data_IF_946935017714
#
_entry.id   IF_946935017714
#
_cell.length_a   1.000
_cell.length_b   1.000
_cell.length_c   1.000
_cell.angle_alpha   90.00
_cell.angle_beta   90.00
_cell.angle_gamma   90.00
#
_symmetry.space_group_name_H-M   'P 1'
#
loop_
_entity.id
_entity.type
_entity.pdbx_description
1 polymer ?
#
# COMPACT_ATOMS: atom_id res chain seq x y z
N UNK A 1 24.83 23.24 -6.38
CA UNK A 1 25.49 24.32 -5.44
C UNK A 1 26.58 23.71 -4.06
N UNK A 2 25.54 22.88 -3.40
CA UNK A 2 26.33 22.32 -1.80
C UNK A 2 27.64 21.69 -2.35
N UNK A 3 27.79 20.67 -3.31
CA UNK A 3 29.27 20.32 -3.91
C UNK A 3 29.88 21.23 -4.48
N UNK A 4 29.63 22.07 -4.60
CA UNK A 4 30.82 22.89 -5.53
C UNK A 4 30.92 24.56 -4.20
N UNK A 5 30.07 24.20 -3.20
CA UNK A 5 30.49 24.84 -2.13
C UNK A 5 31.32 24.02 -1.57
N UNK A 6 31.28 22.59 -0.98
CA UNK A 6 32.02 22.12 -0.12
C UNK A 6 33.01 21.56 -1.02
N UNK A 7 33.55 21.57 -2.17
CA UNK A 7 34.83 21.58 -2.72
C UNK A 7 35.42 22.88 -3.02
N UNK A 8 34.68 24.02 -2.41
CA UNK A 8 35.46 25.44 -2.82
C UNK A 8 36.53 24.88 -0.92
N UNK A 9 35.26 24.96 -0.24
CA UNK A 9 35.59 24.73 1.23
C UNK A 9 37.20 24.01 1.33
N UNK A 10 36.97 22.71 0.93
CA UNK A 10 37.96 21.79 1.15
C UNK A 10 39.13 22.28 0.22
N UNK A 11 39.04 22.94 -0.75
CA UNK A 11 40.42 23.57 -1.78
C UNK A 11 41.14 24.49 -0.87
N UNK A 12 40.26 25.19 -0.14
CA UNK A 12 40.72 26.93 0.59
C UNK A 12 41.86 25.89 1.75
N UNK A 13 41.38 25.08 2.55
CA UNK A 13 42.10 24.16 3.59
C UNK A 13 43.33 23.38 2.98
N UNK A 14 43.10 23.10 1.72
CA UNK A 14 44.13 22.33 0.65
C UNK A 14 45.50 23.63 0.66
N UNK A 15 45.43 24.25 0.17
CA UNK A 15 45.81 25.96 -0.24
C UNK A 15 46.21 26.71 1.14
N UNK A 16 45.89 26.26 2.58
CA UNK A 16 47.04 26.77 3.88
C UNK A 16 47.35 25.55 4.20
N UNK A 17 47.69 24.28 3.88
CA UNK A 17 49.30 23.41 3.55
C UNK A 17 48.58 22.39 4.79
N UNK A 18 46.90 22.00 4.51
CA UNK A 18 46.46 21.03 5.23
C UNK A 18 46.11 20.07 4.33
N UNK A 19 46.31 18.48 4.66
CA UNK A 19 46.35 17.61 4.28
C UNK A 19 44.82 17.14 3.96
N UNK A 20 44.87 16.79 2.22
CA UNK A 20 43.12 16.46 1.54
C UNK A 20 42.28 15.26 2.99
N UNK A 21 42.66 14.71 3.19
CA UNK A 21 41.74 13.69 4.32
C UNK A 21 41.52 14.22 5.03
N UNK A 22 42.23 15.39 6.12
CA UNK A 22 42.07 15.93 7.29
C UNK A 22 41.19 17.09 6.86
N UNK A 23 41.53 18.18 5.51
CA UNK A 23 40.56 19.28 4.93
C UNK A 23 38.99 18.32 5.05
N UNK A 24 39.10 17.52 4.34
CA UNK A 24 37.68 16.79 4.09
C UNK A 24 36.96 16.77 5.30
N UNK A 25 37.84 15.89 6.03
CA UNK A 25 37.12 15.20 7.46
C UNK A 25 36.97 16.84 8.52
N UNK A 26 37.26 17.25 8.57
CA UNK A 26 36.79 18.80 9.03
C UNK A 26 36.01 19.64 8.83
N UNK A 27 35.79 19.78 6.99
CA UNK A 27 34.59 20.41 6.47
C UNK A 27 33.09 19.50 6.75
N UNK A 28 33.28 18.15 6.61
CA UNK A 28 32.31 17.30 7.17
C UNK A 28 31.39 17.21 8.32
N UNK A 29 33.05 17.47 9.18
CA UNK A 29 32.59 17.84 11.00
C UNK A 29 31.80 18.67 11.25
N UNK A 30 32.09 19.88 10.15
CA UNK A 30 31.59 21.34 9.95
C UNK A 30 29.75 20.75 9.90
N UNK A 31 29.09 20.07 8.57
CA UNK A 31 28.05 19.70 8.58
C UNK A 31 27.51 18.95 9.12
N UNK A 32 28.39 17.79 9.54
CA UNK A 32 27.25 17.05 10.78
C UNK A 32 26.90 17.59 12.19
N UNK A 33 27.68 18.83 12.44
CA UNK A 33 27.57 19.42 12.85
C UNK A 33 26.33 20.72 13.08
N UNK A 34 26.37 21.44 12.10
CA UNK A 34 25.52 21.87 11.38
C UNK A 34 23.94 21.24 11.19
N UNK A 35 23.99 19.64 10.76
CA UNK A 35 22.65 19.58 10.27
C UNK A 35 22.15 18.14 11.72
N UNK A 36 22.63 18.22 12.62
CA UNK A 36 22.23 17.47 13.81
C UNK A 36 21.15 17.80 14.33
N UNK A 37 20.59 19.05 14.07
CA UNK A 37 18.89 19.18 14.65
C UNK A 37 17.60 18.50 13.27
N UNK A 38 18.31 18.27 12.21
CA UNK A 38 17.55 17.69 11.21
C UNK A 38 17.87 16.07 11.04
N UNK A 39 18.67 15.42 11.74
CA UNK A 39 18.91 14.07 12.08
C UNK A 39 18.19 13.63 13.06
N UNK A 40 17.78 12.31 12.67
CA UNK A 40 16.70 11.43 13.32
C UNK A 40 16.55 9.88 12.93
N UNK A 41 16.93 8.91 14.09
CA UNK A 41 17.35 7.79 14.16
C UNK A 41 16.31 6.78 14.33
N UNK A 42 14.69 7.21 14.29
CA UNK A 42 13.74 7.06 14.83
C UNK A 42 12.26 6.13 13.67
N UNK A 43 11.57 5.56 13.62
CA UNK A 43 10.35 5.52 12.93
C UNK A 43 10.00 6.38 12.03
N UNK A 44 9.99 6.80 10.98
CA UNK A 44 9.60 7.87 10.53
C UNK A 44 8.36 7.58 9.63
N UNK A 45 7.65 6.65 9.81
CA UNK A 45 6.07 6.27 9.94
C UNK A 45 5.09 6.44 10.75
N UNK A 46 5.87 6.65 12.19
CA UNK A 46 5.11 6.11 13.16
C UNK A 46 4.56 7.94 13.42
N UNK A 47 2.90 7.65 14.25
CA UNK A 47 2.59 9.27 14.61
C UNK A 47 3.03 10.14 15.39
N UNK A 48 3.93 9.39 16.28
CA UNK A 48 4.97 10.39 16.75
C UNK A 48 6.17 11.01 16.51
N UNK A 49 6.33 10.42 15.00
CA UNK A 49 7.09 11.07 14.34
C UNK A 49 6.57 12.20 13.74
N UNK A 50 4.98 12.01 13.13
CA UNK A 50 4.25 12.93 12.21
C UNK A 50 4.14 14.40 13.34
N UNK A 51 3.36 14.20 14.35
CA UNK A 51 4.01 14.75 15.35
C UNK A 51 4.62 15.59 15.77
N UNK A 52 5.86 15.36 15.78
CA UNK A 52 7.44 15.92 15.99
C UNK A 52 7.62 16.20 14.42
N UNK A 53 7.56 16.13 13.82
CA UNK A 53 7.59 16.89 12.22
C UNK A 53 6.28 18.02 12.05
N UNK A 54 5.68 17.94 12.55
CA UNK A 54 4.46 19.45 12.77
C UNK A 54 5.09 20.22 13.83
N UNK A 55 5.82 19.54 15.02
CA UNK A 55 6.20 20.76 15.95
C UNK A 55 7.44 21.40 15.33
N UNK A 56 8.29 20.58 14.43
CA UNK A 56 9.62 21.08 13.97
C UNK A 56 9.36 22.22 12.68
N UNK A 57 7.91 22.05 12.06
CA UNK A 57 7.58 22.99 10.50
C UNK A 57 8.18 22.50 9.91
N UNK A 58 7.87 20.80 9.54
CA UNK A 58 8.55 20.19 8.74
C UNK A 58 7.44 19.96 7.68
N UNK A 59 7.61 19.34 6.71
CA UNK A 59 5.87 19.19 5.97
C UNK A 59 6.14 17.21 5.83
N UNK A 60 4.98 16.99 6.57
CA UNK A 60 5.16 15.39 6.66
C UNK A 60 3.64 14.96 5.65
N UNK A 61 2.76 15.59 4.65
CA UNK A 61 2.19 15.43 4.32
C UNK A 61 1.90 13.76 4.17
N UNK A 62 0.66 13.11 4.39
CA UNK A 62 0.79 10.94 4.00
C UNK A 62 -0.10 11.56 2.28
N UNK A 63 -1.34 12.21 1.78
CA UNK A 63 -1.98 11.89 1.11
C UNK A 63 -0.96 11.81 -0.28
N UNK A 64 -0.72 10.88 -0.90
CA UNK A 64 0.17 11.57 -2.10
C UNK A 64 -0.54 11.93 -3.38
N UNK A 65 -1.70 12.30 -3.37
CA UNK A 65 -2.28 13.22 -4.18
C UNK A 65 -1.93 14.31 -4.21
N UNK A 66 -1.72 14.86 -2.72
CA UNK A 66 -1.62 16.26 -2.49
C UNK A 66 -0.11 16.61 -2.33
N UNK A 67 1.65 15.46 -1.84
CA UNK A 67 2.36 15.82 -2.10
C UNK A 67 2.87 16.27 -3.82
N UNK A 68 2.06 15.40 -4.74
CA UNK A 68 2.14 15.94 -5.91
C UNK A 68 2.04 17.87 -6.66
N UNK A 69 1.76 18.23 -5.31
CA UNK A 69 1.31 19.74 -5.34
C UNK A 69 2.70 20.43 -5.68
N UNK A 70 3.15 19.79 -4.60
CA UNK A 70 4.79 20.07 -4.35
C UNK A 70 6.06 20.61 -5.82
N UNK A 71 5.21 19.98 -6.86
CA UNK A 71 5.86 19.82 -8.39
C UNK A 71 5.50 21.23 -9.01
N UNK A 72 4.70 21.55 -8.19
CA UNK A 72 3.79 22.66 -8.67
C UNK A 72 4.28 24.16 -8.31
N UNK A 73 4.64 24.54 -6.82
CA UNK A 73 4.88 25.22 -6.09
C UNK A 73 5.89 25.85 -6.99
N UNK A 74 5.90 27.46 -6.55
CA UNK A 74 6.53 28.78 -7.40
C UNK A 74 8.24 28.61 -7.46
N UNK A 75 8.47 28.05 -5.96
CA UNK A 75 9.96 27.94 -5.68
C UNK A 75 10.48 26.39 -6.41
N UNK A 76 9.70 25.33 -6.73
CA UNK A 76 10.29 24.13 -7.07
C UNK A 76 10.28 24.54 -9.14
N UNK A 77 9.41 25.21 -9.32
CA UNK A 77 9.09 25.62 -10.54
C UNK A 77 10.77 26.40 -10.70
N UNK A 78 10.67 27.45 -9.89
CA UNK A 78 12.24 28.25 -10.14
C UNK A 78 13.52 27.36 -10.31
N UNK A 79 13.38 26.19 -9.83
CA UNK A 79 14.37 25.59 -9.54
C UNK A 79 14.55 24.95 -10.27
N UNK A 80 14.14 24.05 -11.16
CA UNK A 80 13.70 23.56 -12.21
C UNK A 80 14.25 24.24 -13.21
N UNK A 81 13.96 25.60 -13.84
CA UNK A 81 13.73 26.06 -14.66
C UNK A 81 15.60 26.89 -14.60
N UNK A 82 15.97 27.56 -13.25
CA UNK A 82 17.25 27.58 -13.44
C UNK A 82 18.48 27.03 -13.58
N UNK A 83 17.66 25.36 -13.34
CA UNK A 83 19.14 24.46 -13.70
C UNK A 83 18.61 23.55 -15.14
N UNK A 84 18.00 24.29 -15.87
CA UNK A 84 17.59 23.86 -17.32
C UNK A 84 16.83 22.34 -17.09
N UNK A 85 16.52 21.88 -16.26
CA UNK A 85 15.75 20.62 -16.29
C UNK A 85 14.36 20.80 -17.13
N UNK A 86 13.72 21.28 -16.62
CA UNK A 86 12.37 20.76 -16.66
C UNK A 86 11.45 22.75 -16.86
N UNK A 87 10.78 22.93 -17.50
CA UNK A 87 9.99 24.17 -18.10
C UNK A 87 9.04 23.89 -17.01
N UNK A 88 8.26 25.44 -16.64
CA UNK A 88 6.79 25.16 -15.82
C UNK A 88 5.84 24.05 -16.77
N UNK A 89 5.65 24.15 -18.14
CA UNK A 89 4.62 23.36 -18.82
C UNK A 89 4.82 21.89 -18.89
N UNK A 90 6.40 20.95 -18.82
CA UNK A 90 6.86 20.01 -18.54
C UNK A 90 6.28 19.38 -17.39
N UNK A 91 6.89 20.41 -16.31
CA UNK A 91 6.38 19.65 -14.44
C UNK A 91 4.91 19.83 -14.49
N UNK A 92 4.16 20.85 -15.25
CA UNK A 92 2.89 20.74 -15.26
C UNK A 92 1.57 19.94 -15.97
N UNK A 93 2.09 19.24 -16.90
CA UNK A 93 2.32 18.06 -18.03
C UNK A 93 2.48 16.64 -17.19
N UNK A 94 3.42 16.61 -16.67
CA UNK A 94 4.31 15.64 -15.67
C UNK A 94 3.35 15.33 -14.72
N UNK A 95 3.04 16.58 -13.75
CA UNK A 95 2.09 16.42 -12.80
C UNK A 95 0.68 15.62 -13.11
N UNK A 96 -0.51 16.22 -14.40
CA UNK A 96 -1.31 15.25 -14.57
C UNK A 96 -0.88 14.06 -14.56
N UNK A 97 0.02 13.97 -15.11
CA UNK A 97 0.52 12.08 -15.70
C UNK A 97 0.13 11.39 -14.52
N UNK A 98 1.29 11.81 -13.36
CA UNK A 98 1.24 11.34 -11.71
C UNK A 98 0.00 11.20 -11.17
N UNK A 99 -1.10 11.97 -10.98
CA UNK A 99 -2.64 12.35 -10.71
C UNK A 99 -2.93 11.03 -11.27
N UNK A 100 -3.30 11.33 -13.15
CA UNK A 100 -3.80 10.07 -13.55
C UNK A 100 -3.31 8.48 -13.17
N UNK A 101 -2.06 8.52 -13.47
CA UNK A 101 -1.14 6.93 -12.72
C UNK A 101 -1.68 6.68 -11.13
N UNK A 102 -2.00 7.48 -10.51
CA UNK A 102 -1.79 7.14 -9.17
C UNK A 102 -3.50 6.30 -9.29
N UNK A 103 -4.73 7.65 -9.86
CA UNK A 103 -5.97 6.72 -9.87
C UNK A 103 -6.27 5.78 -10.92
N UNK A 104 -5.16 5.41 -12.08
CA UNK A 104 -5.49 4.09 -12.68
C UNK A 104 -5.03 3.00 -12.15
N UNK A 105 -3.78 3.02 -10.82
CA UNK A 105 -3.62 2.41 -9.79
C UNK A 105 -4.36 1.71 -8.89
N UNK A 106 -5.10 2.77 -8.25
CA UNK A 106 -6.19 2.72 -7.23
C UNK A 106 -7.31 1.94 -7.34
N UNK A 107 -7.74 2.27 -9.13
CA UNK A 107 -8.74 1.45 -9.69
C UNK A 107 -8.41 0.10 -10.26
N UNK A 108 -7.37 -0.26 -10.69
CA UNK A 108 -6.91 -1.01 -10.77
C UNK A 108 -7.14 -2.25 -9.54
N UNK A 109 -6.59 -1.79 -8.44
CA UNK A 109 -6.07 -2.20 -7.17
C UNK A 109 -8.00 -2.75 -6.59
N UNK A 110 -8.73 -2.05 -6.49
CA UNK A 110 -10.25 -1.93 -6.27
C UNK A 110 -10.90 -2.73 -7.04
N UNK A 111 -10.59 -3.21 -8.32
CA UNK A 111 -11.71 -3.93 -9.38
C UNK A 111 -10.95 -5.22 -9.10
N UNK A 112 -9.92 -5.25 -8.91
CA UNK A 112 -9.27 -6.54 -8.30
C UNK A 112 -9.62 -7.17 -7.34
N UNK A 113 -9.30 -6.25 -6.30
CA UNK A 113 -10.02 -6.81 -5.09
C UNK A 113 -11.45 -7.23 -5.07
N UNK A 114 -12.71 -6.17 -5.20
CA UNK A 114 -13.90 -6.15 -5.87
C UNK A 114 -14.13 -7.82 -6.05
N UNK A 115 -13.42 -7.92 -7.50
CA UNK A 115 -13.35 -9.72 -8.25
C UNK A 115 -13.16 -10.67 -7.53
N UNK A 116 -11.93 -10.75 -6.48
CA UNK A 116 -11.22 -11.74 -5.82
C UNK A 116 -12.48 -12.15 -4.40
N UNK A 117 -13.26 -10.90 -4.48
CA UNK A 117 -13.75 -10.63 -2.72
C UNK A 117 -15.15 -11.83 -3.53
N UNK A 118 -15.36 -11.03 -4.56
CA UNK A 118 -16.98 -11.85 -4.89
C UNK A 118 -17.20 -12.94 -5.59
N UNK A 119 -16.18 -13.12 -6.16
CA UNK A 119 -15.72 -14.47 -6.92
C UNK A 119 -14.78 -15.88 -6.29
N UNK A 120 -14.27 -15.40 -5.48
CA UNK A 120 -13.60 -16.20 -4.25
C UNK A 120 -13.48 -16.40 -3.23
N UNK A 121 -13.46 -14.79 -2.48
CA UNK A 121 -13.58 -15.13 -1.24
C UNK A 121 -14.74 -15.32 -0.41
N UNK A 122 -15.70 -15.01 -0.64
CA UNK A 122 -17.35 -15.22 -0.63
C UNK A 122 -17.89 -16.87 -0.75
N UNK A 123 -17.57 -17.17 -1.87
CA UNK A 123 -17.97 -18.85 -2.24
C UNK A 123 -17.46 -19.89 -1.50
N UNK A 124 -16.44 -19.68 -1.39
CA UNK A 124 -15.37 -20.40 -0.72
C UNK A 124 -15.52 -19.93 0.80
N UNK A 125 -15.71 -19.22 1.77
CA UNK A 125 -16.28 -19.34 2.88
C UNK A 125 -17.61 -19.25 3.28
N UNK A 126 -18.19 -19.24 2.59
CA UNK A 126 -19.70 -19.61 2.47
C UNK A 126 -20.07 -21.28 1.83
N UNK A 127 -19.07 -21.55 1.29
CA UNK A 127 -18.75 -23.18 1.28
C UNK A 127 -18.37 -23.52 2.27
N UNK A 128 -16.94 -23.45 3.33
CA UNK A 128 -17.03 -23.68 4.46
C UNK A 128 -18.07 -23.46 5.83
N UNK A 129 -18.73 -22.51 5.49
CA UNK A 129 -19.92 -22.55 7.00
C UNK A 129 -20.54 -23.65 6.54
N UNK A 130 -20.78 -24.02 5.19
CA UNK A 130 -22.03 -24.43 5.25
C UNK A 130 -21.54 -26.22 5.70
N UNK A 131 -20.31 -26.51 5.61
CA UNK A 131 -19.41 -27.76 5.78
C UNK A 131 -19.56 -27.91 7.61
N UNK A 132 -19.57 -26.52 8.39
CA UNK A 132 -19.37 -26.39 10.06
C UNK A 132 -20.58 -26.47 10.40
N UNK A 133 -22.11 -25.93 9.19
CA UNK A 133 -23.99 -26.36 9.38
C UNK A 133 -24.05 -27.25 9.31
N UNK A 134 -23.74 -28.47 8.82
CA UNK A 134 -23.58 -29.46 8.45
C UNK A 134 -22.79 -30.65 9.57
N UNK A 135 -22.05 -30.20 10.08
CA UNK A 135 -21.24 -30.37 11.38
C UNK A 135 -22.52 -30.40 12.70
N UNK A 136 -22.36 -29.04 12.60
CA UNK A 136 -23.75 -29.09 13.98
C UNK A 136 -24.55 -29.74 14.18
N UNK A 137 -25.45 -29.96 13.00
CA UNK A 137 -26.65 -30.37 12.91
C UNK A 137 -26.54 -31.52 12.99
N UNK A 138 -25.50 -32.69 12.51
CA UNK A 138 -25.02 -34.11 12.54
C UNK A 138 -24.83 -34.31 14.16
N UNK A 139 -24.26 -33.48 14.79
CA UNK A 139 -23.95 -33.29 16.54
C UNK A 139 -25.31 -33.54 17.19
N UNK A 140 -26.09 -32.44 16.41
CA UNK A 140 -27.45 -32.03 17.38
C UNK A 140 -28.43 -33.36 17.23
N UNK A 141 -28.14 -34.60 15.96
CA UNK A 141 -28.98 -35.78 15.76
C UNK A 141 -27.97 -36.90 16.13
N UNK A 142 -26.92 -36.37 17.10
CA UNK A 142 -26.39 -37.75 17.66
C UNK A 142 -26.21 -37.69 18.81
N UNK A 143 -26.41 -36.74 19.50
CA UNK A 143 -26.08 -36.37 21.42
C UNK A 143 -27.86 -35.79 21.60
N UNK A 144 -27.65 -36.17 22.93
CA UNK A 144 -28.64 -35.05 23.68
C UNK A 144 -28.84 -33.73 23.66
N UNK A 145 -29.80 -32.40 24.04
CA UNK A 145 -29.29 -31.18 23.34
C UNK A 145 -28.46 -30.68 24.17
N UNK A 146 -28.55 -31.15 25.27
CA UNK A 146 -27.35 -29.86 26.14
C UNK A 146 -25.68 -30.37 25.66
N UNK A 147 -25.67 -31.92 25.77
CA UNK A 147 -24.04 -32.24 24.77
C UNK A 147 -23.92 -31.65 23.91
N UNK A 148 -24.90 -31.72 22.86
CA UNK A 148 -24.79 -31.15 21.70
C UNK A 148 -24.76 -29.73 21.66
N UNK A 149 -25.02 -28.62 22.48
CA UNK A 149 -25.11 -27.32 22.30
C UNK A 149 -23.65 -27.38 22.82
N UNK A 150 -23.30 -27.85 23.75
CA UNK A 150 -21.71 -27.58 24.61
C UNK A 150 -20.64 -28.22 23.11
N UNK A 151 -20.79 -29.08 22.13
CA UNK A 151 -19.81 -29.46 21.34
C UNK A 151 -19.82 -28.60 20.13
N UNK A 152 -21.00 -28.21 19.94
CA UNK A 152 -21.70 -26.87 18.82
C UNK A 152 -21.01 -25.75 19.02
N UNK A 153 -20.64 -25.34 20.00
CA UNK A 153 -20.59 -24.00 20.68
C UNK A 153 -19.78 -23.26 20.40
N UNK A 154 -17.86 -24.19 19.98
CA UNK A 154 -17.06 -22.86 18.90
C UNK A 154 -17.79 -23.14 17.09
N UNK A 155 -18.44 -24.03 16.90
CA UNK A 155 -18.59 -23.82 15.53
C UNK A 155 -19.41 -23.20 15.05
N UNK A 156 -20.78 -22.81 15.84
CA UNK A 156 -21.86 -22.09 15.98
C UNK A 156 -20.99 -19.90 15.98
N UNK A 157 -19.86 -20.05 17.02
CA UNK A 157 -19.29 -18.90 17.01
C UNK A 157 -18.23 -18.19 15.65
N UNK A 158 -18.23 -19.70 15.01
CA UNK A 158 -17.30 -19.42 13.36
C UNK A 158 -18.27 -19.24 12.43
N UNK A 159 -19.11 -19.69 12.63
CA UNK A 159 -20.64 -19.54 11.48
C UNK A 159 -21.17 -18.19 11.58
N UNK A 160 -21.44 -17.78 12.80
CA UNK A 160 -21.49 -16.73 13.05
C UNK A 160 -20.38 -15.28 12.26
N UNK A 161 -19.33 -15.38 12.88
CA UNK A 161 -18.00 -14.93 12.45
C UNK A 161 -18.40 -14.78 10.76
N UNK A 162 -18.31 -15.87 10.49
CA UNK A 162 -17.85 -16.14 8.85
C UNK A 162 -19.26 -15.42 7.85
N UNK A 163 -20.96 -15.69 8.93
CA UNK A 163 -21.87 -14.74 8.14
C UNK A 163 -21.20 -13.29 8.28
N UNK A 164 -20.87 -12.60 9.35
CA UNK A 164 -21.26 -11.29 9.74
C UNK A 164 -19.52 -10.79 9.00
N UNK A 165 -18.44 -11.61 8.43
CA UNK A 165 -17.55 -10.85 7.63
C UNK A 165 -17.92 -11.10 6.39
N UNK A 166 -19.03 -12.00 5.53
CA UNK A 166 -18.91 -12.26 3.96
C UNK A 166 -20.08 -10.71 3.83
N UNK A 167 -20.90 -10.87 4.30
CA UNK A 167 -21.68 -9.43 4.85
C UNK A 167 -21.24 -8.54 4.48
N UNK A 168 -19.85 -7.89 5.76
CA UNK A 168 -19.30 -6.72 5.70
C UNK A 168 -18.45 -6.59 4.08
N UNK A 169 -18.56 -7.46 3.92
CA UNK A 169 -17.52 -7.23 2.90
C UNK A 169 -18.36 -7.19 1.27
N UNK A 170 -19.58 -8.04 1.30
CA UNK A 170 -19.89 -7.84 0.13
C UNK A 170 -20.83 -6.11 -0.20
N UNK A 171 -20.98 -5.68 0.84
CA UNK A 171 -21.82 -4.58 1.17
C UNK A 171 -20.72 -3.52 1.04
N UNK A 172 -19.23 -3.54 1.76
CA UNK A 172 -18.30 -2.69 1.26
C UNK A 172 -17.79 -2.57 -0.07
N UNK A 173 -17.58 -3.86 -1.10
CA UNK A 173 -17.62 -3.63 -1.96
C UNK A 173 -18.09 -2.91 -3.41
N UNK A 174 -20.07 -3.16 -3.07
CA UNK A 174 -21.04 -2.40 -3.51
C UNK A 174 -20.56 -0.81 -3.56
N UNK A 175 -20.21 -0.79 -2.17
CA UNK A 175 -20.19 0.64 -1.44
C UNK A 175 -19.03 1.56 -2.22
N UNK A 176 -17.73 0.64 -2.20
CA UNK A 176 -16.48 0.97 -3.27
C UNK A 176 -16.75 1.29 -4.71
N UNK A 177 -17.65 0.16 -5.06
CA UNK A 177 -17.90 0.20 -6.79
C UNK A 177 -18.64 1.79 -6.76
N UNK A 178 -19.77 1.89 -5.92
CA UNK A 178 -20.54 3.09 -6.36
C UNK A 178 -19.54 4.63 -5.95
N UNK A 179 -19.05 4.46 -4.95
CA UNK A 179 -17.65 5.60 -4.62
C UNK A 179 -16.92 5.41 -6.16
N UNK A 180 -16.57 4.88 -6.54
CA UNK A 180 -15.63 4.74 -8.13
C UNK A 180 -16.39 5.35 -9.03
N UNK A 181 -17.47 5.33 -9.19
CA UNK A 181 -18.17 5.58 -10.20
C UNK A 181 -18.81 7.17 -9.79
N UNK A 182 -18.63 7.72 -8.53
CA UNK A 182 -18.78 9.15 -8.25
C UNK A 182 -17.75 9.92 -8.59
N UNK A 183 -16.40 9.46 -7.96
CA UNK A 183 -15.39 9.84 -8.44
C UNK A 183 -14.82 9.74 -10.04
N UNK A 184 -15.61 8.98 -10.67
CA UNK A 184 -14.79 9.27 -12.16
C UNK A 184 -15.24 9.78 -12.86
N UNK A 185 -16.82 10.78 -12.26
CA UNK A 185 -17.46 11.84 -12.83
C UNK A 185 -16.50 13.30 -12.64
N UNK A 186 -15.41 12.95 -11.91
CA UNK A 186 -14.73 14.40 -11.59
C UNK A 186 -13.76 14.67 -12.98
N UNK A 187 -13.49 15.29 -13.44
CA UNK A 187 -13.04 15.95 -14.56
C UNK A 187 -11.61 16.28 -14.47
N UNK A 188 -11.14 17.20 -13.28
CA UNK A 188 -10.02 17.46 -12.49
C UNK A 188 -9.56 16.54 -12.46
N UNK A 189 -8.21 15.80 -12.95
CA UNK A 189 -6.83 14.90 -12.36
C UNK A 189 -6.96 15.10 -10.81
N UNK A 190 -6.41 15.82 -10.45
CA UNK A 190 -6.12 16.16 -9.25
C UNK A 190 -7.13 15.83 -8.08
N UNK A 191 -8.41 16.38 -8.01
CA UNK A 191 -9.43 16.26 -7.41
C UNK A 191 -10.08 14.91 -7.91
N UNK A 192 -9.66 14.25 -8.79
CA UNK A 192 -10.27 12.62 -8.89
C UNK A 192 -8.95 11.68 -8.41
N UNK A 193 -8.26 12.08 -8.03
CA UNK A 193 -6.95 11.70 -7.15
C UNK A 193 -7.17 11.53 -5.97
N UNK A 194 -7.66 13.07 -5.91
CA UNK A 194 -8.00 13.05 -4.12
C UNK A 194 -9.28 12.51 -3.55
N UNK A 195 -10.07 12.47 -4.62
CA UNK A 195 -11.22 11.59 -4.22
C UNK A 195 -10.92 9.76 -4.39
N UNK A 196 -10.41 9.62 -4.98
CA UNK A 196 -9.99 8.01 -5.04
C UNK A 196 -8.83 7.47 -3.48
N UNK A 197 -8.19 8.93 -3.35
CA UNK A 197 -7.29 8.73 -2.11
C UNK A 197 -8.16 8.57 -1.05
N UNK A 198 -9.12 9.63 -0.29
CA UNK A 198 -9.92 9.44 0.71
C UNK A 198 -11.27 8.75 0.70
N UNK A 199 -11.26 8.08 -0.56
CA UNK A 199 -12.61 6.97 -0.53
C UNK A 199 -12.28 6.03 -0.78
N UNK A 200 -11.54 5.73 -1.91
CA UNK A 200 -11.84 4.27 -2.06
C UNK A 200 -10.19 3.37 -0.92
N UNK A 201 -9.25 4.24 -1.38
CA UNK A 201 -8.29 3.71 -0.11
C UNK A 201 -8.30 3.23 0.96
N UNK A 202 -9.28 3.79 1.80
CA UNK A 202 -9.91 3.24 3.06
C UNK A 202 -10.96 1.84 2.90
N UNK A 203 -11.82 2.42 2.13
CA UNK A 203 -12.52 0.94 1.37
C UNK A 203 -11.71 -0.36 1.41
N UNK A 204 -10.89 -0.37 0.55
CA UNK A 204 -9.87 -1.47 0.15
C UNK A 204 -9.23 -1.43 1.60
N UNK A 205 -8.65 -0.75 2.47
CA UNK A 205 -8.44 -1.49 3.86
C UNK A 205 -9.20 -2.46 4.50
N UNK A 206 -10.21 -1.59 4.41
CA UNK A 206 -11.38 -2.42 5.22
C UNK A 206 -12.00 -3.63 4.78
N UNK A 207 -12.05 -3.74 3.39
CA UNK A 207 -12.76 -4.60 2.79
C UNK A 207 -11.27 -5.92 3.24
N UNK A 208 -10.62 -5.70 2.77
CA UNK A 208 -8.68 -6.63 3.34
C UNK A 208 -8.86 -7.13 4.12
N UNK A 209 -8.92 -5.84 5.56
CA UNK A 209 -9.25 -6.79 6.76
C UNK A 209 -10.02 -8.12 6.96
N UNK A 210 -11.19 -8.11 6.58
CA UNK A 210 -12.16 -8.83 6.76
C UNK A 210 -11.91 -10.21 5.94
N UNK A 211 -11.16 -9.54 4.85
CA UNK A 211 -10.97 -11.21 3.86
C UNK A 211 -9.54 -11.81 4.92
N UNK A 212 -8.71 -10.94 4.86
CA UNK A 212 -7.53 -11.52 5.85
C UNK A 212 -7.90 -12.01 7.48
N UNK A 213 -8.65 -12.10 7.62
CA UNK A 213 -9.69 -12.40 9.19
C UNK A 213 -10.39 -13.97 8.46
N UNK A 214 -10.96 -13.65 7.58
CA UNK A 214 -11.95 -15.15 6.83
C UNK A 214 -10.50 -16.08 6.20
N UNK A 215 -9.14 -15.19 6.08
CA UNK A 215 -7.79 -16.21 5.07
C UNK A 215 -7.70 -17.35 6.35
N UNK A 216 -7.53 -17.05 7.43
CA UNK A 216 -7.28 -17.46 8.90
C UNK A 216 -8.36 -18.82 9.68
N UNK A 217 -9.43 -18.22 9.26
CA UNK A 217 -10.35 -19.36 9.46
C UNK A 217 -10.52 -20.16 8.78
N UNK A 218 -11.04 -19.76 6.91
CA UNK A 218 -11.47 -21.38 6.10
C UNK A 218 -10.29 -21.75 5.98
N UNK A 219 -10.47 -23.67 5.82
CA UNK A 219 -10.08 -24.94 5.88
C UNK A 219 -8.91 -23.88 4.71
N UNK A 220 -7.47 -24.74 5.06
CA UNK A 220 -6.72 -24.29 3.66
C UNK A 220 -6.47 -25.03 2.34
N UNK A 221 -6.96 -26.43 2.73
CA UNK A 221 -6.95 -27.18 1.10
C UNK A 221 -8.51 -26.41 0.60
N UNK A 222 -9.62 -25.29 0.60
CA UNK A 222 -10.59 -25.04 0.43
C UNK A 222 -10.43 -23.38 -0.45
N UNK A 223 -9.40 -23.04 0.55
CA UNK A 223 -9.06 -21.55 0.11
C UNK A 223 -8.28 -21.65 -1.33
N UNK A 224 -8.96 -21.09 -2.42
CA UNK A 224 -8.53 -20.96 -3.88
C UNK A 224 -6.94 -19.97 -3.91
N UNK A 225 -6.74 -18.98 -2.73
CA UNK A 225 -5.91 -17.87 -3.73
C UNK A 225 -4.58 -18.36 -2.97
N UNK A 226 -4.18 -17.91 -3.20
CA UNK A 226 -2.40 -17.76 -2.09
C UNK A 226 -2.00 -17.18 -0.88
N UNK A 227 -1.97 -18.29 0.25
CA UNK A 227 -2.22 -17.82 1.51
C UNK A 227 -0.96 -17.14 2.07
N UNK A 228 -0.52 -15.87 3.01
CA UNK A 228 0.50 -15.46 3.18
C UNK A 228 1.90 -16.62 3.29
N UNK A 229 2.04 -17.72 4.11
CA UNK A 229 2.44 -18.35 3.95
C UNK A 229 3.30 -19.40 2.68
N UNK A 230 2.53 -19.16 1.91
CA UNK A 230 3.07 -19.72 0.42
C UNK A 230 3.66 -18.55 -0.19
N UNK A 231 3.85 -17.63 -0.04
CA UNK A 231 4.67 -16.67 -0.43
C UNK A 231 6.03 -16.00 0.04
N UNK A 232 5.93 -16.82 1.31
CA UNK A 232 7.61 -17.30 2.06
C UNK A 232 8.58 -18.74 1.08
N UNK A 233 8.36 -18.96 0.72
CA UNK A 233 8.64 -20.04 -0.39
C UNK A 233 8.30 -20.20 -1.76
N UNK A 234 10.05 -19.81 -1.94
CA UNK A 234 10.41 -19.57 -3.01
C UNK A 234 10.43 -20.67 -4.11
N UNK A 235 8.83 -21.05 -4.52
CA UNK A 235 9.05 -22.44 -5.76
C UNK A 235 9.54 -22.09 -7.16
N UNK A 236 10.65 -22.79 -6.79
CA UNK A 236 11.50 -22.95 -8.53
C UNK A 236 10.68 -23.26 -9.05
N UNK A 237 10.36 -22.39 -10.09
CA UNK A 237 9.62 -22.73 -11.63
C UNK A 237 10.50 -23.80 -12.43
N UNK A 238 10.44 -24.99 -12.46
CA UNK A 238 11.47 -25.92 -13.52
C UNK A 238 11.32 -25.02 -14.89
N UNK A 239 12.51 -24.35 -15.11
CA UNK A 239 12.51 -24.45 -16.58
C UNK A 239 12.09 -25.04 -17.53
N UNK A 240 11.52 -26.22 -17.42
CA UNK A 240 10.94 -27.40 -17.96
C UNK A 240 9.48 -26.52 -18.83
N UNK A 241 8.71 -26.10 -17.96
CA UNK A 241 7.32 -25.18 -17.89
C UNK A 241 7.07 -24.21 -19.10
N UNK A 242 8.25 -23.37 -18.98
CA UNK A 242 8.92 -22.40 -19.51
C UNK A 242 8.88 -22.33 -21.53
N UNK A 243 9.42 -23.58 -21.11
CA UNK A 243 9.89 -24.09 -22.96
C UNK A 243 8.84 -24.60 -23.44
N UNK A 244 8.16 -25.37 -22.87
CA UNK A 244 7.11 -25.70 -23.72
C UNK A 244 5.79 -24.62 -23.75
N UNK A 245 6.00 -23.42 -23.70
CA UNK A 245 5.29 -22.64 -24.05
C UNK A 245 5.79 -21.36 -25.29
N UNK A 246 7.15 -21.43 -25.18
CA UNK A 246 8.12 -20.62 -26.50
C UNK A 246 8.01 -21.88 -27.59
N UNK A 247 7.73 -22.72 -27.50
CA UNK A 247 7.68 -23.83 -28.82
C UNK A 247 6.70 -24.16 -29.63
N UNK A 248 5.45 -23.26 -29.00
CA UNK A 248 4.10 -23.09 -29.61
C UNK A 248 3.79 -22.55 -31.19
N UNK A 249 4.55 -21.00 -30.67
CA UNK A 249 5.09 -19.72 -31.80
C UNK A 249 5.99 -19.66 -32.49
N UNK A 250 6.28 -20.28 -32.43
CA UNK A 250 7.58 -20.34 -33.88
C UNK A 250 7.12 -21.26 -34.89
N UNK A 251 5.59 -22.03 -35.16
CA UNK A 251 4.77 -23.08 -35.86
C UNK A 251 3.79 -22.20 -37.33
#
# INVERSE_FOLDING_TARGET
DQLKKFKKDVDALIEKGEPKVSAILEIIRGYIKECKAIHFDGNGYSDEWKAEAARRGLDCETSVPVIFDNYLKPETIAMFEAIGVMTRKELEARNEVKWETYTKKIQIEARVLGDLAMNHIIPVATQYQTDLINNVYKMQSLFPAEKAAKLSAKNLELIEEIADRTAFIKEHVDAMIEARKVANKIESEREKAIAYHDTIVPALEEIRYHIDKLELIVDNQMWTLPKYRELLFVRSVSYTHLRAHETRSNL
#
